data_IF_897723319444
#
_entry.id   IF_897723319444
#
_cell.length_a   1.000
_cell.length_b   1.000
_cell.length_c   1.000
_cell.angle_alpha   90.00
_cell.angle_beta   90.00
_cell.angle_gamma   90.00
#
_symmetry.space_group_name_H-M   'P 1'
#
loop_
_entity.id
_entity.type
_entity.pdbx_description
1 polymer ?
#
# COMPACT_ATOMS: atom_id res chain seq x y z
N UNK A 1 -17.16 40.35 -56.33
CA UNK A 1 -17.63 40.19 -54.96
C UNK A 1 -18.13 38.44 -55.21
N UNK A 2 -17.35 38.20 -54.03
CA UNK A 2 -17.92 36.72 -53.60
C UNK A 2 -17.37 36.54 -51.93
N UNK A 3 -17.93 36.69 -51.33
CA UNK A 3 -18.31 36.18 -49.82
C UNK A 3 -17.83 35.14 -49.20
N UNK A 4 -17.44 33.88 -48.65
CA UNK A 4 -17.39 32.89 -48.09
C UNK A 4 -16.46 32.44 -47.13
N UNK A 5 -16.49 33.01 -45.92
CA UNK A 5 -17.11 32.68 -44.65
C UNK A 5 -16.46 31.39 -44.15
N UNK A 6 -15.29 32.01 -43.09
CA UNK A 6 -14.50 30.94 -42.41
C UNK A 6 -15.69 30.25 -41.00
N UNK A 7 -15.54 29.13 -41.02
CA UNK A 7 -16.74 28.31 -40.34
C UNK A 7 -15.32 28.02 -39.12
N UNK A 8 -15.56 28.63 -38.20
CA UNK A 8 -14.80 28.16 -36.67
C UNK A 8 -15.80 27.33 -35.97
N UNK A 9 -15.85 25.96 -36.06
CA UNK A 9 -16.29 25.07 -35.12
C UNK A 9 -15.68 24.99 -33.58
N UNK A 10 -16.44 26.01 -32.69
CA UNK A 10 -15.90 25.56 -31.49
C UNK A 10 -16.86 24.25 -30.84
N UNK A 11 -16.56 23.14 -30.98
CA UNK A 11 -16.82 22.08 -30.39
C UNK A 11 -17.21 22.49 -28.74
N UNK A 12 -18.48 23.24 -28.12
CA UNK A 12 -18.49 23.26 -26.57
C UNK A 12 -18.61 21.84 -26.06
N UNK A 13 -17.28 21.99 -25.49
CA UNK A 13 -16.90 20.40 -24.42
C UNK A 13 -18.01 20.72 -23.05
N UNK A 14 -19.04 20.12 -22.54
CA UNK A 14 -19.90 20.45 -21.36
C UNK A 14 -19.39 19.66 -20.56
N UNK A 15 -18.13 20.06 -19.34
CA UNK A 15 -17.54 19.67 -18.32
C UNK A 15 -18.84 19.57 -17.52
N UNK A 16 -19.39 17.78 -17.20
CA UNK A 16 -20.13 17.77 -16.42
C UNK A 16 -18.88 17.86 -14.98
N UNK A 17 -19.46 19.08 -13.85
CA UNK A 17 -18.93 19.10 -12.84
C UNK A 17 -19.42 17.37 -11.94
N UNK A 18 -17.82 17.14 -11.53
CA UNK A 18 -18.29 16.14 -10.81
C UNK A 18 -18.62 16.41 -9.10
N UNK A 19 -19.39 16.44 -8.60
CA UNK A 19 -19.23 16.84 -7.47
C UNK A 19 -19.33 15.79 -6.36
N UNK A 20 -17.77 15.60 -5.71
CA UNK A 20 -17.10 14.96 -4.97
C UNK A 20 -17.82 15.13 -3.82
N UNK A 21 -18.52 14.11 -3.39
CA UNK A 21 -19.06 13.65 -1.97
C UNK A 21 -17.96 13.98 -0.93
N UNK A 22 -18.06 14.59 0.17
CA UNK A 22 -16.99 14.84 1.07
C UNK A 22 -17.21 13.05 2.16
N UNK A 23 -16.26 12.19 1.16
CA UNK A 23 -16.35 11.10 2.38
C UNK A 23 -15.65 11.56 3.58
N UNK A 24 -16.67 11.35 4.81
CA UNK A 24 -16.41 11.36 5.79
C UNK A 24 -15.82 10.33 6.85
N UNK A 25 -15.28 9.56 6.00
CA UNK A 25 -13.87 8.75 6.71
C UNK A 25 -12.99 9.18 7.36
N UNK A 26 -12.99 8.86 9.12
CA UNK A 26 -11.83 8.77 9.67
C UNK A 26 -10.53 9.00 8.66
N UNK A 27 -9.43 10.17 8.64
CA UNK A 27 -9.10 10.57 8.06
C UNK A 27 -7.36 9.44 8.89
N UNK A 28 -7.08 8.83 8.75
CA UNK A 28 -6.31 7.57 9.26
C UNK A 28 -4.75 8.49 8.13
N UNK A 29 -3.71 9.36 8.94
CA UNK A 29 -3.15 10.06 8.25
C UNK A 29 -2.63 8.94 7.39
N UNK A 30 -3.13 9.58 5.67
CA UNK A 30 -2.10 8.40 4.13
C UNK A 30 -0.90 7.87 4.95
N UNK A 31 0.18 8.72 6.13
CA UNK A 31 1.68 7.65 6.02
C UNK A 31 1.81 6.75 6.53
N UNK A 32 0.73 6.46 7.97
CA UNK A 32 0.21 4.91 8.69
C UNK A 32 0.20 4.02 7.97
N UNK A 33 -0.96 4.47 6.96
CA UNK A 33 -1.49 3.12 5.97
C UNK A 33 -0.44 2.67 5.22
N UNK A 34 0.57 3.32 4.32
CA UNK A 34 1.61 3.25 3.70
C UNK A 34 2.26 2.45 4.52
N UNK A 35 2.78 2.56 5.65
CA UNK A 35 3.75 2.19 6.82
C UNK A 35 2.90 0.79 7.06
N UNK A 36 1.63 0.72 7.01
CA UNK A 36 1.15 -0.73 7.58
C UNK A 36 1.15 -1.93 5.80
N UNK A 37 0.91 -1.14 5.01
CA UNK A 37 0.72 -2.03 3.63
C UNK A 37 2.79 -2.38 3.45
N UNK A 38 3.21 -1.61 3.47
CA UNK A 38 4.52 -1.96 3.59
C UNK A 38 4.88 -2.73 4.73
N UNK A 39 4.81 -3.13 5.57
CA UNK A 39 4.64 -4.09 6.74
C UNK A 39 4.07 -5.17 6.50
N UNK A 40 2.63 -5.09 5.79
CA UNK A 40 2.16 -6.49 5.27
C UNK A 40 2.97 -7.14 4.44
N UNK A 41 3.90 -6.59 3.26
CA UNK A 41 4.65 -6.42 2.09
C UNK A 41 5.85 -7.51 2.56
N UNK A 42 6.16 -7.08 4.01
CA UNK A 42 7.54 -7.54 4.75
C UNK A 42 7.03 -9.34 5.22
N UNK A 43 6.07 -9.46 5.38
CA UNK A 43 5.78 -10.75 6.33
C UNK A 43 5.04 -11.98 4.97
N UNK A 44 5.86 -13.07 4.85
CA UNK A 44 5.13 -13.66 3.98
C UNK A 44 3.69 -14.17 4.12
N UNK A 45 3.13 -14.57 3.41
CA UNK A 45 1.51 -14.82 3.54
C UNK A 45 0.80 -13.74 4.57
N UNK A 46 1.41 -12.75 4.61
CA UNK A 46 0.30 -11.91 5.38
C UNK A 46 -0.62 -11.11 4.38
N UNK A 47 -0.90 -10.92 2.89
CA UNK A 47 -1.77 -10.55 2.28
C UNK A 47 -3.34 -10.90 2.19
N UNK A 48 -3.68 -9.53 2.51
CA UNK A 48 -4.99 -9.71 3.13
C UNK A 48 -5.74 -9.98 4.76
N UNK A 49 -5.43 -10.10 4.98
CA UNK A 49 -5.32 -10.58 6.69
C UNK A 49 -5.67 -9.23 7.69
N UNK A 50 -6.49 -9.36 8.38
CA UNK A 50 -7.08 -8.13 9.05
C UNK A 50 -5.99 -7.36 10.00
N UNK A 51 -5.71 -6.48 10.15
CA UNK A 51 -4.74 -5.47 11.19
C UNK A 51 -4.30 -5.92 12.52
N UNK A 52 -5.74 -6.81 13.08
CA UNK A 52 -5.64 -7.14 14.62
C UNK A 52 -4.73 -8.62 14.63
N UNK A 53 -5.26 -9.11 13.28
CA UNK A 53 -4.24 -10.64 12.87
C UNK A 53 -2.85 -10.55 12.78
N UNK A 54 -2.53 -9.46 11.69
CA UNK A 54 -1.36 -8.97 11.07
C UNK A 54 -0.37 -8.80 12.26
N UNK A 55 -0.61 -8.10 13.37
CA UNK A 55 0.63 -7.97 14.64
C UNK A 55 1.05 -8.96 15.00
N UNK A 56 -0.12 -9.77 15.49
CA UNK A 56 0.33 -11.28 15.96
C UNK A 56 1.14 -12.11 15.29
N UNK A 57 0.66 -12.17 13.87
CA UNK A 57 1.21 -13.09 12.97
C UNK A 57 2.94 -12.49 12.80
N UNK A 58 2.72 -10.80 12.58
CA UNK A 58 4.53 -10.36 12.71
C UNK A 58 5.32 -10.99 13.61
N UNK A 59 4.65 -10.69 14.96
CA UNK A 59 4.88 -11.11 16.35
C UNK A 59 5.86 -12.40 16.40
N UNK A 60 4.45 -13.70 16.16
CA UNK A 60 5.29 -15.40 15.92
C UNK A 60 6.15 -15.02 14.94
N UNK A 61 6.35 -14.47 13.67
CA UNK A 61 7.29 -14.27 12.56
C UNK A 61 8.24 -13.91 13.32
N UNK A 62 8.78 -13.05 13.97
CA UNK A 62 10.06 -12.29 14.39
C UNK A 62 10.57 -13.43 15.66
N UNK A 63 9.52 -14.08 16.68
CA UNK A 63 10.39 -15.18 16.89
C UNK A 63 10.36 -16.31 16.66
N UNK A 64 9.91 -16.61 15.26
CA UNK A 64 10.28 -18.15 14.28
C UNK A 64 11.93 -17.68 14.20
N UNK A 65 11.92 -16.25 13.40
CA UNK A 65 13.53 -15.62 13.09
C UNK A 65 14.51 -15.62 13.79
N UNK A 66 14.28 -15.27 15.15
CA UNK A 66 15.32 -15.15 16.65
C UNK A 66 15.47 -16.37 16.61
N UNK A 67 14.46 -17.43 16.60
CA UNK A 67 14.74 -18.96 16.87
C UNK A 67 16.05 -19.70 15.75
N UNK A 68 15.39 -19.77 14.55
CA UNK A 68 16.57 -19.74 13.26
C UNK A 68 18.02 -18.89 13.58
N UNK A 69 17.73 -18.06 13.94
CA UNK A 69 19.02 -17.09 14.01
C UNK A 69 19.90 -17.72 15.48
N UNK A 70 19.34 -17.92 16.01
CA UNK A 70 19.72 -18.61 17.64
C UNK A 70 20.34 -20.04 16.95
N UNK A 71 19.64 -20.97 16.89
CA UNK A 71 20.29 -22.38 16.13
C UNK A 71 20.63 -22.49 15.17
N UNK A 72 21.37 -21.29 13.85
CA UNK A 72 22.01 -20.82 13.12
C UNK A 72 23.33 -20.87 14.09
N UNK A 73 23.50 -19.71 15.03
CA UNK A 73 24.65 -19.17 15.64
C UNK A 73 25.14 -20.53 16.47
N UNK A 74 24.56 -21.46 16.97
CA UNK A 74 24.83 -22.63 17.74
C UNK A 74 25.67 -23.47 17.19
N UNK A 75 24.87 -23.44 15.65
CA UNK A 75 25.77 -24.63 14.65
C UNK A 75 27.21 -24.04 13.85
N UNK A 76 26.80 -22.76 13.56
CA UNK A 76 28.39 -21.60 12.92
C UNK A 76 29.40 -22.04 14.44
N UNK A 77 28.93 -21.57 15.51
CA UNK A 77 29.96 -22.13 16.80
C UNK A 77 30.47 -23.49 17.06
N UNK A 78 29.69 -24.48 16.65
CA UNK A 78 29.84 -26.20 16.83
C UNK A 78 30.66 -26.27 15.67
N UNK A 79 30.30 -25.64 14.04
CA UNK A 79 31.66 -25.88 13.27
C UNK A 79 33.00 -25.02 13.11
N UNK A 80 32.64 -24.03 14.41
CA UNK A 80 33.96 -22.68 14.10
C UNK A 80 33.32 -21.97 13.16
N UNK A 81 32.77 -21.64 12.41
CA UNK A 81 32.70 -21.00 11.15
C UNK A 81 31.98 -19.63 11.61
#
# INVERSE_FOLDING_TARGET
MSTRRWSRHVRGRKRRAKLCLPNNGVKVKPSMQKKLRELQGAVPGSEGIDMQTLFQNIQHYILQLEAKVTVLRCLSNFYGV
#
